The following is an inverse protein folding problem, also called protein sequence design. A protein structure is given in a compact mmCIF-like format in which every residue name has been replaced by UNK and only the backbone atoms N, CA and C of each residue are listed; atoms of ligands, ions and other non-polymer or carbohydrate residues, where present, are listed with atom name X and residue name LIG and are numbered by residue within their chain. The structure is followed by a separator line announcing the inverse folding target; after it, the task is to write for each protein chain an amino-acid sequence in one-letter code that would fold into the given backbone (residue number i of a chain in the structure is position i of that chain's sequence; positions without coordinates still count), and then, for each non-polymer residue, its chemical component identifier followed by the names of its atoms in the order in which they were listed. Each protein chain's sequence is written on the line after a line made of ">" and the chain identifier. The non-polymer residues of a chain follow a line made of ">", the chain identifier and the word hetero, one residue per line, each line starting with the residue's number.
data_IF_496430273411
#
_entry.id   IF_496430273411
#
_cell.length_a   1.000
_cell.length_b   1.000
_cell.length_c   1.000
_cell.angle_alpha   90.00
_cell.angle_beta   90.00
_cell.angle_gamma   90.00
#
_symmetry.space_group_name_H-M   'P 1'
#
loop_
_entity.id
_entity.type
_entity.pdbx_description
1 polymer ?
#
# COMPACT_ATOMS: atom_id res chain seq x y z
N UNK A 1 -24.86 10.28 40.44
CA UNK A 1 -25.00 11.69 40.19
C UNK A 1 -24.18 11.08 38.63
N UNK A 2 -24.65 9.99 37.70
CA UNK A 2 -23.24 10.21 36.92
C UNK A 2 -24.15 10.65 35.31
N UNK A 3 -23.47 11.59 35.15
CA UNK A 3 -23.40 12.42 33.77
C UNK A 3 -23.03 11.73 32.57
N UNK A 4 -23.93 10.91 31.92
CA UNK A 4 -23.64 10.16 30.67
C UNK A 4 -23.94 11.61 29.77
N UNK A 5 -22.41 11.67 29.01
CA UNK A 5 -22.02 12.75 27.93
C UNK A 5 -22.52 11.55 26.68
N UNK A 6 -23.88 11.74 26.50
CA UNK A 6 -24.63 11.51 24.93
C UNK A 6 -23.91 12.57 24.13
N UNK A 7 -22.74 12.60 23.74
CA UNK A 7 -22.10 13.30 22.33
C UNK A 7 -22.87 12.68 21.27
N UNK A 8 -24.14 12.40 20.89
CA UNK A 8 -24.23 11.75 19.29
C UNK A 8 -23.88 13.00 18.36
N UNK A 9 -22.66 12.06 17.77
CA UNK A 9 -21.67 12.82 16.20
C UNK A 9 -22.78 12.31 15.40
N UNK A 10 -23.78 12.65 15.17
CA UNK A 10 -24.99 12.22 13.65
C UNK A 10 -23.85 12.41 12.37
N UNK A 11 -22.58 11.33 12.56
CA UNK A 11 -22.35 11.24 11.29
C UNK A 11 -22.41 9.57 10.99
N UNK A 12 -23.42 9.61 9.52
CA UNK A 12 -23.55 8.60 9.15
C UNK A 12 -22.11 7.84 8.70
N UNK A 13 -22.09 6.68 8.23
CA UNK A 13 -21.32 5.67 8.36
C UNK A 13 -20.01 6.13 6.64
N UNK A 14 -20.77 6.77 5.46
CA UNK A 14 -20.29 7.56 4.56
C UNK A 14 -19.58 8.58 4.52
N UNK A 15 -20.04 9.65 6.16
CA UNK A 15 -19.20 11.11 6.38
C UNK A 15 -18.00 10.89 6.87
N UNK A 16 -17.86 9.27 7.90
CA UNK A 16 -16.78 8.84 8.03
C UNK A 16 -15.67 8.66 7.44
N UNK A 17 -15.98 7.75 6.02
CA UNK A 17 -15.33 7.23 5.46
C UNK A 17 -14.60 8.56 4.34
N UNK A 18 -15.34 9.01 3.90
CA UNK A 18 -14.86 10.33 3.18
C UNK A 18 -13.98 11.49 4.22
N UNK A 19 -14.34 11.80 5.38
CA UNK A 19 -13.16 12.35 5.93
C UNK A 19 -12.22 11.67 6.20
N UNK A 20 -11.90 10.49 6.24
CA UNK A 20 -11.00 9.58 6.61
C UNK A 20 -10.21 9.41 5.29
N UNK A 21 -10.76 9.90 3.98
CA UNK A 21 -9.98 10.06 3.01
C UNK A 21 -9.40 11.57 2.49
N UNK A 22 -9.68 12.17 2.76
CA UNK A 22 -9.83 13.51 3.06
C UNK A 22 -8.60 13.77 3.58
N UNK A 23 -8.76 13.18 4.92
CA UNK A 23 -7.49 13.12 5.67
C UNK A 23 -6.16 12.53 5.66
N UNK A 24 -6.38 11.62 4.78
CA UNK A 24 -4.78 10.70 4.31
C UNK A 24 -4.68 11.16 3.17
N UNK A 25 -5.53 11.82 1.93
CA UNK A 25 -5.10 12.73 1.00
C UNK A 25 -4.58 14.17 1.04
N UNK A 26 -4.53 14.74 2.52
CA UNK A 26 -4.29 15.65 2.94
C UNK A 26 -2.69 16.01 3.35
N UNK A 27 -2.63 14.74 4.40
CA UNK A 27 -1.25 14.09 4.74
C UNK A 27 -0.15 14.24 3.43
N UNK A 28 -0.74 12.94 2.84
CA UNK A 28 -0.29 13.07 1.66
C UNK A 28 0.16 14.03 0.73
N UNK A 29 -0.27 15.08 0.74
CA UNK A 29 -0.15 16.25 0.06
C UNK A 29 0.79 17.39 0.68
N UNK A 30 1.07 17.37 1.96
CA UNK A 30 1.84 17.99 3.41
C UNK A 30 3.28 17.64 2.21
N UNK A 31 3.97 18.86 2.72
CA UNK A 31 5.13 18.77 2.12
C UNK A 31 5.94 18.22 3.22
N UNK A 32 6.00 18.27 4.36
CA UNK A 32 6.71 17.33 5.07
C UNK A 32 6.66 15.48 5.04
N UNK A 33 5.28 15.49 4.15
CA UNK A 33 4.79 13.83 3.89
C UNK A 33 5.05 14.10 2.49
N UNK A 34 6.02 14.80 1.62
CA UNK A 34 6.14 14.70 -0.21
C UNK A 34 6.78 13.01 -0.37
N UNK A 35 8.01 12.76 0.48
CA UNK A 35 8.51 11.45 1.07
C UNK A 35 7.48 10.62 0.48
N UNK A 36 6.16 10.20 0.68
CA UNK A 36 5.41 9.42 0.90
C UNK A 36 5.03 9.61 -0.86
N UNK A 37 4.77 10.40 -1.26
CA UNK A 37 4.69 10.49 -2.54
C UNK A 37 5.58 9.69 -3.72
N UNK A 38 6.54 10.33 -3.25
CA UNK A 38 7.76 9.84 -3.97
C UNK A 38 8.36 8.32 -4.03
N UNK A 39 7.93 7.58 -2.52
CA UNK A 39 7.80 6.08 -1.96
C UNK A 39 6.95 5.61 -3.03
N UNK A 40 5.55 5.92 -3.11
CA UNK A 40 4.66 5.39 -4.18
C UNK A 40 4.74 5.50 -5.55
N UNK A 41 5.38 6.52 -6.05
CA UNK A 41 5.63 6.62 -7.14
C UNK A 41 6.63 5.22 -7.74
N UNK A 42 7.88 5.04 -7.17
CA UNK A 42 8.95 4.37 -7.01
C UNK A 42 7.82 2.92 -6.93
N UNK A 43 7.49 3.05 -6.27
CA UNK A 43 6.48 0.94 -6.13
C UNK A 43 5.77 0.72 -7.04
N UNK A 44 5.30 2.24 -8.06
CA UNK A 44 4.63 2.00 -9.05
C UNK A 44 5.03 1.91 -10.44
N UNK A 45 6.27 2.42 -10.36
CA UNK A 45 7.29 2.88 -11.31
C UNK A 45 7.67 1.10 -11.59
N UNK A 46 7.78 0.65 -10.17
CA UNK A 46 7.88 -1.01 -10.52
C UNK A 46 7.14 -1.71 -11.00
N UNK A 47 5.97 -1.62 -10.31
CA UNK A 47 4.92 -2.51 -10.33
C UNK A 47 4.54 -1.90 -12.30
N UNK A 48 4.43 -0.95 -12.29
CA UNK A 48 3.91 -0.73 -14.43
C UNK A 48 5.68 -1.44 -15.54
N UNK A 49 6.81 -1.54 -14.76
CA UNK A 49 7.81 -2.12 -15.51
C UNK A 49 7.50 -3.30 -15.72
N UNK A 50 6.95 -4.12 -14.36
CA UNK A 50 7.01 -5.66 -14.73
C UNK A 50 5.84 -6.44 -15.37
N UNK A 51 4.66 -5.40 -15.15
CA UNK A 51 3.66 -5.83 -15.70
C UNK A 51 3.61 -5.48 -17.00
N UNK A 52 3.94 -4.27 -17.72
CA UNK A 52 4.33 -3.91 -18.54
C UNK A 52 5.12 -4.14 -19.79
N UNK A 53 5.90 -5.04 -19.35
CA UNK A 53 6.87 -6.01 -20.23
C UNK A 53 6.84 -7.47 -19.75
N UNK A 54 6.01 -7.76 -20.74
CA UNK A 54 5.87 -9.54 -21.19
C UNK A 54 6.83 -10.24 -20.75
N UNK A 55 8.53 -10.06 -20.57
CA UNK A 55 9.21 -11.14 -20.61
C UNK A 55 9.28 -10.99 -19.23
N UNK A 56 9.39 -9.91 -18.69
CA UNK A 56 9.77 -9.52 -16.65
C UNK A 56 8.67 -10.28 -16.36
N UNK A 57 7.58 -9.84 -17.34
CA UNK A 57 6.07 -10.10 -16.06
C UNK A 57 5.94 -11.87 -16.23
N UNK A 58 6.10 -12.45 -17.39
CA UNK A 58 6.52 -13.86 -17.52
C UNK A 58 7.18 -14.30 -16.17
N UNK A 59 8.81 -13.80 -16.39
CA UNK A 59 9.81 -14.33 -15.60
C UNK A 59 9.24 -13.61 -14.13
N UNK A 60 8.97 -12.64 -13.83
CA UNK A 60 8.07 -12.85 -12.22
C UNK A 60 6.73 -13.98 -12.04
N UNK A 61 6.36 -14.17 -13.06
CA UNK A 61 5.84 -15.79 -13.01
C UNK A 61 6.12 -16.92 -12.24
N UNK A 62 7.36 -16.65 -12.33
CA UNK A 62 8.09 -18.53 -11.92
C UNK A 62 8.77 -17.80 -10.87
N UNK A 63 8.59 -16.81 -10.21
CA UNK A 63 9.41 -16.57 -8.65
C UNK A 63 7.63 -16.52 -7.92
N UNK A 64 6.49 -16.37 -8.24
CA UNK A 64 5.83 -15.75 -7.73
C UNK A 64 4.10 -15.65 -8.42
N UNK A 65 3.30 -16.90 -7.54
CA UNK A 65 2.24 -17.01 -8.25
C UNK A 65 1.04 -15.71 -7.24
N UNK A 66 1.38 -15.06 -7.12
CA UNK A 66 0.88 -13.75 -6.42
C UNK A 66 0.84 -12.81 -7.37
N UNK A 67 0.03 -12.37 -8.06
CA UNK A 67 0.30 -11.53 -9.07
C UNK A 67 0.45 -10.11 -8.88
N UNK A 68 1.05 -8.92 -9.59
CA UNK A 68 0.87 -7.59 -9.13
C UNK A 68 0.02 -7.24 -9.60
N UNK A 69 -0.76 -6.37 -8.50
CA UNK A 69 -2.07 -5.82 -8.91
C UNK A 69 -2.11 -4.84 -9.62
N UNK A 70 -2.99 -4.38 -10.83
CA UNK A 70 -2.91 -3.28 -11.45
C UNK A 70 -3.61 -1.85 -10.92
N UNK A 71 -2.75 -1.00 -10.81
CA UNK A 71 -3.00 -0.27 -9.93
C UNK A 71 -4.18 1.05 -10.28
N UNK A 72 -5.75 0.96 -9.44
CA UNK A 72 -6.57 1.38 -9.72
C UNK A 72 -6.22 3.18 -9.39
N UNK A 73 -6.44 3.69 -10.37
CA UNK A 73 -6.84 5.36 -9.85
C UNK A 73 -7.70 5.54 -8.78
N UNK A 74 -7.21 6.20 -7.77
CA UNK A 74 -7.42 7.53 -7.03
C UNK A 74 -8.28 6.52 -5.56
N UNK A 75 -8.12 6.01 -4.70
CA UNK A 75 -8.49 5.80 -3.07
C UNK A 75 -6.85 6.07 -2.50
N UNK A 76 -7.28 6.54 -1.37
CA UNK A 76 -6.21 6.08 0.01
C UNK A 76 -5.79 4.61 0.13
N UNK A 77 -6.73 3.70 -0.20
CA UNK A 77 -6.69 2.62 -0.18
C UNK A 77 -5.83 2.25 -1.49
N UNK A 78 -5.39 2.30 -2.68
CA UNK A 78 -4.63 2.14 -3.09
C UNK A 78 -2.95 1.93 -2.62
N UNK A 79 -2.95 3.48 -2.49
CA UNK A 79 -1.27 3.12 -1.66
C UNK A 79 -1.23 2.11 -0.57
N UNK A 80 -1.93 1.63 0.59
CA UNK A 80 -1.83 0.85 1.23
C UNK A 80 -1.71 -0.18 0.43
N UNK A 81 -3.11 -0.61 -0.22
CA UNK A 81 -2.93 -2.13 -1.00
C UNK A 81 -1.65 -2.33 -1.87
N UNK A 82 -1.14 -1.52 -2.37
CA UNK A 82 0.15 -1.60 -3.46
C UNK A 82 1.19 -1.60 -2.44
N UNK A 83 1.66 -0.99 -1.10
CA UNK A 83 2.33 -1.33 -0.51
C UNK A 83 2.27 -2.91 0.24
N UNK A 84 1.14 -3.04 0.72
CA UNK A 84 0.95 -4.56 1.52
C UNK A 84 1.41 -5.38 0.03
N UNK A 85 0.92 -5.15 -1.05
CA UNK A 85 1.44 -5.89 -1.99
C UNK A 85 2.91 -6.47 -2.32
N UNK A 86 2.73 -4.96 -2.13
CA UNK A 86 5.01 -5.35 -2.53
C UNK A 86 6.05 -6.28 -1.88
N UNK A 87 4.96 -5.92 -0.31
CA UNK A 87 5.70 -6.41 0.79
C UNK A 87 5.67 -8.24 0.92
N UNK A 88 4.39 -8.14 0.07
CA UNK A 88 4.36 -9.84 0.02
C UNK A 88 5.10 -10.02 -0.82
N UNK A 89 5.46 -9.78 -2.16
CA UNK A 89 6.16 -10.50 -2.75
C UNK A 89 7.27 -10.49 -3.27
N UNK A 90 8.02 -9.07 -2.16
CA UNK A 90 9.60 -8.99 -1.98
C UNK A 90 10.22 -9.84 -2.14
N UNK A 91 10.30 -11.28 -1.46
CA UNK A 91 10.90 -12.09 -1.26
C UNK A 91 11.30 -12.61 -3.21
N UNK A 92 10.50 -12.93 -3.46
CA UNK A 92 10.08 -13.32 -5.32
C UNK A 92 11.01 -12.56 -6.29
N UNK A 93 10.66 -10.75 -5.99
CA UNK A 93 11.09 -9.69 -6.77
C UNK A 93 12.88 -9.38 -6.38
N UNK A 94 13.11 -10.18 -5.11
CA UNK A 94 14.89 -9.48 -4.77
C UNK A 94 15.09 -11.21 -5.38
N UNK A 95 14.71 -12.45 -5.86
CA UNK A 95 15.15 -13.33 -6.03
C UNK A 95 15.46 -13.35 -7.62
N UNK A 96 14.57 -12.62 -7.90
CA UNK A 96 13.76 -12.61 -9.61
C UNK A 96 15.26 -11.51 -10.36
N UNK A 97 15.62 -10.68 -9.34
CA UNK A 97 16.67 -9.75 -9.75
C UNK A 97 17.98 -10.26 -9.68
N UNK A 98 18.37 -10.98 -8.51
CA UNK A 98 19.51 -11.51 -7.81
C UNK A 98 19.66 -12.76 -9.27
N UNK A 99 18.85 -13.42 -9.99
CA UNK A 99 19.05 -14.47 -10.60
C UNK A 99 19.60 -13.92 -11.84
N UNK A 100 20.76 -15.26 -12.46
CA UNK A 100 21.91 -14.85 -13.83
C UNK A 100 21.08 -14.57 -15.02
N UNK A 101 20.08 -15.05 -15.22
CA UNK A 101 19.22 -14.73 -16.07
C UNK A 101 18.44 -13.54 -16.41
N UNK A 102 18.70 -12.80 -15.05
CA UNK A 102 18.07 -11.42 -14.89
C UNK A 102 18.75 -10.62 -16.20
N UNK A 103 19.78 -10.04 -15.99
CA UNK A 103 20.84 -9.74 -17.36
C UNK A 103 20.53 -10.27 -18.44
N UNK A 104 20.04 -11.57 -18.88
CA UNK A 104 19.98 -11.69 -20.22
C UNK A 104 18.24 -11.31 -20.50
N UNK A 105 17.57 -11.01 -19.91
CA UNK A 105 16.25 -10.55 -20.09
C UNK A 105 16.65 -9.24 -21.59
N UNK A 106 16.06 -9.39 -22.50
CA UNK A 106 16.01 -8.63 -23.44
C UNK A 106 14.67 -7.57 -23.22
N UNK A 107 15.58 -6.44 -22.47
CA UNK A 107 14.01 -5.52 -22.64
C UNK A 107 14.59 -4.46 -22.13
N UNK A 108 13.73 -2.84 -21.44
CA UNK A 108 14.48 -1.71 -21.41
C UNK A 108 15.36 -1.91 -20.24
N UNK A 109 16.89 -1.15 -20.61
CA UNK A 109 17.91 -1.77 -19.61
C UNK A 109 17.92 -0.25 -18.50
N UNK A 110 17.41 0.49 -19.06
CA UNK A 110 16.97 2.13 -18.14
C UNK A 110 16.19 1.00 -16.64
N UNK A 111 14.56 1.00 -17.20
CA UNK A 111 13.98 0.27 -16.50
C UNK A 111 14.09 -0.38 -15.89
N UNK A 112 14.60 -1.89 -16.12
CA UNK A 112 15.19 -2.86 -15.76
C UNK A 112 16.56 -2.70 -14.10
N UNK A 113 17.38 -1.69 -14.59
CA UNK A 113 17.93 -1.07 -13.67
C UNK A 113 17.46 -0.17 -12.41
N UNK A 114 16.65 0.56 -12.60
CA UNK A 114 15.40 0.99 -11.85
C UNK A 114 14.97 0.26 -11.41
N UNK A 115 13.98 -0.83 -11.83
CA UNK A 115 13.88 -1.95 -10.70
C UNK A 115 14.20 -2.37 -9.91
N UNK A 116 15.77 -2.77 -10.54
CA UNK A 116 16.97 -3.76 -9.49
C UNK A 116 17.10 -2.97 -8.51
N UNK A 117 17.53 -1.52 -8.74
CA UNK A 117 17.75 -0.40 -7.48
C UNK A 117 16.71 -0.29 -6.79
N UNK A 118 15.41 -0.25 -6.98
CA UNK A 118 14.46 0.10 -6.56
C UNK A 118 13.86 -1.60 -5.21
N UNK A 119 14.46 -2.85 -5.56
CA UNK A 119 14.13 -4.07 -5.33
C UNK A 119 14.76 -4.12 -4.50
N UNK A 120 16.23 -3.79 -4.42
CA UNK A 120 17.60 -4.12 -3.69
C UNK A 120 17.30 -2.74 -2.69
N UNK A 121 17.19 -1.68 -2.72
CA UNK A 121 17.16 -0.91 -1.54
C UNK A 121 16.26 -0.88 -0.62
N UNK A 122 16.97 -1.23 0.35
CA UNK A 122 16.56 -1.68 1.83
C UNK A 122 15.96 -0.47 3.01
N UNK A 123 16.29 0.54 2.47
CA UNK A 123 15.91 2.15 2.91
C UNK A 123 14.05 2.32 2.16
N UNK A 124 13.74 1.96 0.86
CA UNK A 124 12.62 1.68 0.15
C UNK A 124 12.23 1.16 1.22
N UNK A 125 12.20 -0.34 1.37
CA UNK A 125 11.63 -1.44 2.10
C UNK A 125 11.34 -0.69 3.68
N UNK A 126 12.42 0.06 4.31
CA UNK A 126 12.13 0.50 5.36
C UNK A 126 11.01 1.19 5.72
N UNK A 127 11.12 2.24 4.72
CA UNK A 127 9.69 3.59 4.41
C UNK A 127 8.17 2.77 4.35
N UNK A 128 8.35 1.80 2.93
CA UNK A 128 6.83 1.29 3.14
C UNK A 128 6.65 0.34 3.89
N UNK A 129 7.70 -0.31 4.91
CA UNK A 129 6.94 -0.97 6.15
C UNK A 129 6.14 0.29 7.24
N UNK A 130 7.06 1.28 7.49
CA UNK A 130 6.93 2.35 8.34
C UNK A 130 5.54 2.95 7.62
N UNK A 131 5.13 3.40 6.43
CA UNK A 131 4.04 3.78 6.05
C UNK A 131 2.99 2.84 6.24
N UNK A 132 3.10 1.49 6.12
CA UNK A 132 2.19 0.79 6.67
C UNK A 132 1.55 0.39 7.64
N UNK A 133 2.59 0.40 8.74
CA UNK A 133 2.12 0.59 10.28
C UNK A 133 1.06 1.45 10.21
N UNK A 134 1.10 3.04 10.15
CA UNK A 134 0.32 3.86 10.15
C UNK A 134 -1.07 4.06 9.39
N UNK A 135 -0.86 3.70 8.12
CA UNK A 135 -2.12 3.57 7.40
C UNK A 135 -2.79 2.36 7.78
N UNK A 136 -2.45 0.92 7.93
CA UNK A 136 -3.40 -0.15 8.18
C UNK A 136 -4.55 0.46 9.28
N UNK A 137 -4.73 1.10 10.34
CA UNK A 137 -5.50 1.22 10.85
C UNK A 137 -6.69 2.28 10.53
N UNK A 138 -6.38 3.14 9.64
CA UNK A 138 -6.70 4.34 8.60
C UNK A 138 -7.57 3.20 7.20
N UNK A 139 -6.76 2.18 6.84
CA UNK A 139 -7.42 1.31 5.44
C UNK A 139 -8.56 0.56 6.15
N UNK A 140 -8.39 -0.38 7.19
CA UNK A 140 -8.98 -1.00 8.26
C UNK A 140 -10.96 0.12 8.61
N UNK A 141 -10.72 0.88 9.23
CA UNK A 141 -11.57 2.26 9.45
C UNK A 141 -12.25 2.38 8.10
N UNK A 142 -12.17 2.71 7.00
CA UNK A 142 -12.52 2.81 5.82
C UNK A 142 -12.73 1.85 5.36
N UNK A 143 -12.58 0.72 4.98
CA UNK A 143 -12.95 -0.83 4.82
C UNK A 143 -14.46 -1.27 5.67
N UNK A 144 -14.28 -0.95 6.79
CA UNK A 144 -15.46 -1.42 7.81
C UNK A 144 -16.62 -0.43 7.44
N UNK A 145 -16.20 1.44 7.76
CA UNK A 145 -17.08 2.13 6.85
C UNK A 145 -18.06 2.08 5.65
N UNK A 146 -17.06 0.91 4.91
CA UNK A 146 -18.27 1.11 3.51
C UNK A 146 -18.68 -0.13 3.71
N UNK A 147 -18.72 -1.01 4.78
CA UNK A 147 -19.88 -2.25 5.14
C UNK A 147 -20.86 -1.75 5.49
N UNK A 148 -21.91 -2.45 4.82
CA UNK A 148 -23.45 -2.65 5.35
C UNK A 148 -23.59 -2.76 6.79
N UNK A 149 -22.78 -3.40 7.28
CA UNK A 149 -22.59 -3.93 9.09
C UNK A 149 -22.50 -3.01 9.82
N UNK A 150 -23.54 -2.97 10.91
CA UNK A 150 -23.06 -2.05 12.04
C UNK A 150 -22.17 -2.78 12.99
N UNK A 151 -20.84 -2.23 12.48
CA UNK A 151 -19.42 -2.71 13.11
C UNK A 151 -18.55 -2.00 14.10
N UNK A 152 -19.32 -0.53 14.83
CA UNK A 152 -18.44 0.05 15.55
C UNK A 152 -17.79 -0.42 16.63
N UNK A 153 -18.29 -1.47 17.70
CA UNK A 153 -18.28 -2.68 18.43
C UNK A 153 -16.51 -3.00 17.94
N UNK A 154 -16.38 -3.66 16.83
CA UNK A 154 -15.49 -4.54 16.14
C UNK A 154 -15.16 -3.52 16.15
N UNK A 155 -14.46 -2.60 15.67
CA UNK A 155 -13.56 -1.41 15.22
C UNK A 155 -12.67 -1.53 16.80
N UNK A 156 -13.68 -0.99 17.56
CA UNK A 156 -12.96 -0.56 18.71
C UNK A 156 -11.84 -1.72 19.44
N UNK A 157 -12.42 -2.67 19.49
CA UNK A 157 -11.48 -4.47 19.95
C UNK A 157 -10.56 -4.36 19.27
N UNK A 158 -10.31 -4.08 17.89
CA UNK A 158 -9.06 -4.44 16.88
C UNK A 158 -7.92 -3.07 17.35
N UNK A 159 -8.57 -2.32 17.40
CA UNK A 159 -7.37 -1.10 17.37
C UNK A 159 -7.29 -1.37 18.98
N UNK A 160 -7.86 -1.53 19.94
CA UNK A 160 -7.01 -1.98 21.12
C UNK A 160 -6.22 -2.87 21.40
N UNK A 161 -6.85 -4.12 20.47
CA UNK A 161 -5.50 -5.24 20.22
C UNK A 161 -4.18 -4.61 19.33
N UNK A 162 -4.45 -3.48 18.85
CA UNK A 162 -3.17 -3.11 18.11
C UNK A 162 -2.07 -2.06 18.72
N UNK A 163 -2.87 -1.99 20.10
CA UNK A 163 -1.90 -1.01 21.08
C UNK A 163 -1.53 -1.15 22.14
N UNK A 164 -1.77 -2.67 22.25
CA UNK A 164 -1.42 -3.34 23.44
C UNK A 164 -0.05 -4.55 23.11
#
# INVERSE_FOLDING_TARGET
>A
MSVLIHTSFGLGPGCLVHTLNLLMHDIVKHKECGWINELYRRGKQLIKFIIGNTMVNYFYGTYSKLQLLKLAKTRFASYYLTFRRLVKVRQALTNMVCAETWDEINTDRDGANAAKDTILDMYFWSQVKYVLQFTKPIYYMIKFGDSDRPVIGEVYEQMDSMLG
#
